data_IF_564966441566
#
_entry.id   IF_564966441566
#
_cell.length_a   1.000
_cell.length_b   1.000
_cell.length_c   1.000
_cell.angle_alpha   90.00
_cell.angle_beta   90.00
_cell.angle_gamma   90.00
#
_symmetry.space_group_name_H-M   'P 1'
#
loop_
_entity.id
_entity.type
_entity.pdbx_description
1 polymer ?
#
# COMPACT_ATOMS: atom_id res chain seq x y z
N UNK A 1 -11.14 15.14 -6.34
CA UNK A 1 -10.85 14.59 -7.13
C UNK A 1 -10.54 12.85 -6.83
N UNK A 2 -11.25 12.29 -7.31
CA UNK A 2 -11.00 10.58 -6.52
C UNK A 2 -9.30 10.21 -7.42
N UNK A 3 -8.94 10.90 -7.70
CA UNK A 3 -7.67 10.13 -8.63
C UNK A 3 -6.51 10.59 -7.58
N UNK A 4 -6.50 11.10 -6.49
CA UNK A 4 -5.28 11.67 -5.87
C UNK A 4 -5.43 10.67 -4.33
N UNK A 5 -4.96 9.79 -4.22
CA UNK A 5 -4.25 9.57 -2.89
C UNK A 5 -4.56 10.00 -1.75
N UNK A 6 -5.51 10.08 -0.56
CA UNK A 6 -5.79 8.46 -0.45
C UNK A 6 -7.05 8.20 -1.27
N UNK A 7 -7.81 8.14 -2.02
CA UNK A 7 -8.59 7.97 -3.18
C UNK A 7 -7.76 7.24 -4.15
N UNK A 8 -8.35 5.45 -3.89
CA UNK A 8 -8.30 4.75 -5.01
C UNK A 8 -8.21 5.15 -6.68
N UNK A 9 -8.62 6.23 -6.80
CA UNK A 9 -9.67 5.74 -7.98
C UNK A 9 -8.37 5.76 -9.34
N UNK A 10 -7.22 5.70 -8.77
CA UNK A 10 -5.97 5.88 -9.85
C UNK A 10 -5.96 4.36 -10.19
N UNK A 11 -6.06 3.28 -8.69
CA UNK A 11 -5.16 1.74 -8.50
C UNK A 11 -6.91 1.19 -9.58
N UNK A 12 -8.06 1.80 -9.27
CA UNK A 12 -9.33 1.16 -9.57
C UNK A 12 -9.28 1.19 -11.22
N UNK A 13 -8.97 2.47 -11.57
CA UNK A 13 -8.52 2.68 -12.94
C UNK A 13 -7.79 1.44 -13.77
N UNK A 14 -6.62 1.62 -13.61
CA UNK A 14 -5.38 0.75 -13.82
C UNK A 14 -5.68 -0.67 -13.95
N UNK A 15 -6.57 -1.39 -12.64
CA UNK A 15 -7.18 -2.81 -12.28
C UNK A 15 -7.94 -2.61 -13.76
N UNK A 16 -8.59 -2.10 -13.61
CA UNK A 16 -10.08 -2.08 -14.92
C UNK A 16 -8.89 -1.65 -16.21
N UNK A 17 -8.21 -0.86 -16.81
CA UNK A 17 -7.32 -0.85 -18.03
C UNK A 17 -6.81 -2.18 -18.66
N UNK A 18 -5.71 -2.21 -17.20
CA UNK A 18 -5.10 -3.63 -17.33
C UNK A 18 -5.44 -4.91 -17.08
N UNK A 19 -6.71 -5.18 -16.90
CA UNK A 19 -7.33 -6.98 -15.88
C UNK A 19 -6.19 -6.83 -14.94
N UNK A 20 -5.64 -6.19 -13.81
CA UNK A 20 -4.89 -6.29 -13.06
C UNK A 20 -5.99 -6.75 -11.31
N UNK A 21 -5.49 -8.07 -10.87
CA UNK A 21 -6.72 -8.29 -9.39
C UNK A 21 -5.76 -7.96 -8.66
N UNK A 22 -6.37 -6.66 -7.78
CA UNK A 22 -5.95 -5.83 -7.02
C UNK A 22 -6.12 -6.35 -5.35
N UNK A 23 -7.17 -7.54 -5.30
CA UNK A 23 -7.20 -8.62 -3.81
C UNK A 23 -5.94 -9.17 -4.37
N UNK A 24 -5.14 -9.41 -5.65
CA UNK A 24 -4.00 -10.49 -5.19
C UNK A 24 -2.81 -9.47 -5.30
N UNK A 25 -2.75 -8.01 -5.49
CA UNK A 25 -2.07 -7.16 -5.22
C UNK A 25 -1.83 -6.51 -4.29
N UNK A 26 -0.16 -5.96 -4.08
CA UNK A 26 0.30 -4.94 -3.02
C UNK A 26 0.89 -3.52 -3.90
N UNK A 27 0.28 -2.82 -2.51
CA UNK A 27 0.81 -1.12 -3.00
C UNK A 27 1.89 -0.83 -1.81
N UNK A 28 3.16 -0.43 -2.60
CA UNK A 28 3.82 -0.40 -2.41
C UNK A 28 4.27 1.59 -2.02
N UNK A 29 4.59 2.07 -1.07
CA UNK A 29 4.75 3.67 -0.78
C UNK A 29 5.28 3.76 0.28
N UNK A 30 5.79 5.09 0.38
CA UNK A 30 6.63 6.01 1.41
C UNK A 30 6.07 7.13 2.26
N UNK A 31 4.13 7.16 2.56
CA UNK A 31 3.46 7.75 2.42
C UNK A 31 2.32 6.84 3.35
N UNK A 32 1.35 7.64 4.16
CA UNK A 32 0.45 6.90 4.95
C UNK A 32 -0.95 6.86 3.86
N UNK A 33 -0.78 8.06 3.15
CA UNK A 33 -1.92 8.13 1.91
C UNK A 33 -1.70 7.18 0.79
N UNK A 34 -0.34 6.26 0.69
CA UNK A 34 -0.38 5.06 -0.31
C UNK A 34 -1.09 3.91 0.42
N UNK A 35 -0.75 3.35 1.48
CA UNK A 35 -1.22 2.51 2.20
C UNK A 35 -3.18 2.52 2.30
N UNK A 36 -3.20 3.67 2.58
CA UNK A 36 -4.90 3.96 2.69
C UNK A 36 -5.34 3.71 0.92
N UNK A 37 -4.98 4.38 0.44
CA UNK A 37 -4.86 3.61 -1.23
C UNK A 37 -5.01 2.34 -1.49
N UNK A 38 -4.06 1.85 -0.78
CA UNK A 38 -4.06 0.27 -1.30
C UNK A 38 -5.08 -0.31 -0.58
N UNK A 39 -5.61 0.31 0.97
CA UNK A 39 -6.53 -0.81 1.07
C UNK A 39 -8.08 -0.19 0.92
N UNK A 40 -8.08 0.84 0.58
CA UNK A 40 -9.52 1.41 -0.03
C UNK A 40 -9.13 0.53 -1.77
N UNK A 41 -8.44 0.81 -2.25
CA UNK A 41 -8.68 -0.21 -3.49
C UNK A 41 -8.86 -1.52 -3.24
N UNK A 42 -8.59 -2.62 -2.17
CA UNK A 42 -8.64 -3.88 -1.53
C UNK A 42 -7.19 -4.53 -1.83
N UNK A 43 -6.18 -3.73 -2.55
CA UNK A 43 -5.06 -4.19 -1.97
C UNK A 43 -4.49 -4.43 -0.53
N UNK A 44 -3.21 -5.73 -0.26
CA UNK A 44 -2.16 -5.50 0.27
C UNK A 44 -1.63 -4.04 0.09
N UNK A 45 -0.79 -3.78 1.19
CA UNK A 45 -0.16 -2.92 1.36
C UNK A 45 1.04 -2.95 2.37
N UNK A 46 2.41 -1.98 1.65
CA UNK A 46 3.15 -2.21 2.43
C UNK A 46 4.01 -1.01 2.78
N UNK A 47 4.41 -0.75 3.74
CA UNK A 47 4.91 0.81 4.29
C UNK A 47 7.00 0.73 4.03
N UNK A 48 7.01 1.75 2.94
CA UNK A 48 8.40 1.92 2.46
C UNK A 48 9.37 2.89 3.97
N UNK A 49 9.94 2.43 4.56
CA UNK A 49 10.09 2.96 5.73
C UNK A 49 11.93 2.92 5.63
N UNK A 50 12.69 3.97 4.95
CA UNK A 50 14.32 3.23 4.82
C UNK A 50 15.26 2.89 6.25
N UNK A 51 14.20 3.81 7.01
CA UNK A 51 14.66 3.92 8.76
C UNK A 51 13.16 3.63 9.46
N UNK A 52 13.94 2.06 10.41
CA UNK A 52 12.50 1.74 10.77
C UNK A 52 12.16 2.60 12.36
N UNK A 53 10.74 2.91 12.21
CA UNK A 53 10.52 3.93 13.29
C UNK A 53 10.36 2.57 13.94
N UNK A 54 10.60 2.95 15.64
CA UNK A 54 9.99 2.07 16.85
C UNK A 54 8.77 2.35 16.98
N UNK A 55 7.47 3.03 16.08
CA UNK A 55 6.38 3.83 16.56
C UNK A 55 5.79 2.36 16.49
N UNK A 56 4.73 2.20 17.04
CA UNK A 56 3.77 0.85 17.20
C UNK A 56 2.63 1.49 16.12
N UNK A 57 2.77 0.62 15.25
CA UNK A 57 1.59 0.81 13.66
C UNK A 57 0.17 0.96 14.63
N UNK A 58 -0.70 0.06 15.28
CA UNK A 58 -1.86 -0.45 16.05
C UNK A 58 -2.63 1.08 16.30
N UNK A 59 -1.84 1.99 16.91
CA UNK A 59 -3.03 3.90 16.33
C UNK A 59 -3.23 3.94 14.88
N UNK A 60 -2.81 3.36 13.92
CA UNK A 60 -3.14 3.50 12.20
C UNK A 60 -4.32 2.94 12.28
N UNK A 61 -5.03 1.75 12.98
CA UNK A 61 -5.99 1.34 12.64
C UNK A 61 -7.63 2.06 12.26
N UNK A 62 -8.04 2.02 11.13
CA UNK A 62 -8.16 1.00 10.08
C UNK A 62 -6.93 0.96 9.18
N UNK A 63 -5.94 1.82 8.97
CA UNK A 63 -4.60 2.07 7.82
C UNK A 63 -3.44 1.59 8.38
N UNK A 64 -3.39 0.39 8.99
CA UNK A 64 -2.32 -0.16 9.60
C UNK A 64 -1.73 -0.91 8.22
N UNK A 65 -0.51 -0.63 7.77
CA UNK A 65 0.30 -1.72 6.91
C UNK A 65 0.23 -2.81 7.22
N UNK A 66 0.04 -3.86 6.14
CA UNK A 66 0.24 -5.31 6.00
C UNK A 66 2.18 -5.93 6.37
N UNK A 67 2.57 -4.67 6.04
CA UNK A 67 4.14 -4.61 6.61
C UNK A 67 4.91 -3.38 6.60
N UNK A 68 5.71 -3.28 7.10
CA UNK A 68 6.77 -2.15 6.81
C UNK A 68 8.24 -2.86 6.00
N UNK A 69 8.90 -2.04 5.24
CA UNK A 69 9.94 -2.78 4.58
C UNK A 69 10.34 -1.97 4.05
N UNK A 70 12.07 -2.11 4.51
CA UNK A 70 13.26 -0.91 4.34
C UNK A 70 13.72 -0.60 3.02
N UNK A 71 13.36 -1.21 2.38
CA UNK A 71 13.51 -0.40 0.16
C UNK A 71 12.87 -1.73 -0.59
N UNK A 72 12.79 -1.64 -2.14
CA UNK A 72 11.80 -2.76 -2.88
C UNK A 72 12.27 -3.80 -2.95
N UNK A 73 13.55 -4.26 -2.80
CA UNK A 73 13.71 -5.61 -2.26
C UNK A 73 13.43 -6.37 -1.40
N UNK A 74 13.15 -5.84 -0.15
CA UNK A 74 12.63 -6.23 0.94
C UNK A 74 10.95 -6.18 0.48
N UNK A 75 10.13 -5.67 0.09
CA UNK A 75 9.06 -5.70 -0.66
C UNK A 75 8.77 -6.58 -1.40
N UNK A 76 9.77 -6.95 -2.43
CA UNK A 76 9.58 -8.38 -3.33
C UNK A 76 9.93 -9.63 -2.53
N UNK A 77 10.70 -9.38 -1.47
CA UNK A 77 10.71 -10.61 -0.80
C UNK A 77 10.08 -11.22 -0.08
N UNK A 78 8.99 -10.06 0.71
CA UNK A 78 8.03 -10.40 1.49
C UNK A 78 6.24 -10.80 0.34
N UNK A 79 6.25 -10.72 -1.11
CA UNK A 79 5.70 -11.01 -1.68
C UNK A 79 5.72 -12.64 -2.11
N UNK A 80 6.54 -13.11 -2.23
CA UNK A 80 6.95 -14.28 -2.91
C UNK A 80 6.05 -15.33 -1.72
#
# INVERSE_FOLDING_TARGET
>A
CSCRKPEPGMLLRAAREHGIDLARSFMVGDKLSDIQAGKRAGCRSLWLQPEPSIAPLDHLTPDCPDAVVADLTAAVDWSR
#
